data_IF_429803529229
#
_entry.id   IF_429803529229
#
_cell.length_a   1.000
_cell.length_b   1.000
_cell.length_c   1.000
_cell.angle_alpha   90.00
_cell.angle_beta   90.00
_cell.angle_gamma   90.00
#
_symmetry.space_group_name_H-M   'P 1'
#
loop_
_entity.id
_entity.type
_entity.pdbx_description
1 polymer ?
#
# COMPACT_ATOMS: atom_id res chain seq x y z
N UNK A 1 0.97 9.95 -24.14
CA UNK A 1 1.01 10.45 -22.37
C UNK A 1 0.28 12.09 -22.54
N UNK A 2 -0.88 11.53 -21.49
CA UNK A 2 -1.39 12.65 -21.40
C UNK A 2 -1.08 14.12 -20.65
N UNK A 3 -0.88 15.61 -21.14
CA UNK A 3 -0.40 16.33 -20.21
C UNK A 3 -1.02 17.02 -19.22
N UNK A 4 -0.84 16.52 -18.72
CA UNK A 4 -1.08 17.66 -16.96
C UNK A 4 -0.95 18.64 -16.86
N UNK A 5 -2.69 19.48 -17.01
CA UNK A 5 -2.87 20.67 -16.59
C UNK A 5 -2.75 21.21 -15.32
N UNK A 6 -1.45 21.61 -14.71
CA UNK A 6 -1.97 22.60 -13.38
C UNK A 6 -2.54 23.81 -13.27
N UNK A 7 -3.61 23.94 -12.53
CA UNK A 7 -3.88 25.01 -11.91
C UNK A 7 -3.55 25.47 -10.48
N UNK A 8 -2.72 26.53 -10.30
CA UNK A 8 -1.98 27.53 -8.91
C UNK A 8 -3.18 27.35 -8.18
N UNK A 9 -3.24 26.32 -7.11
CA UNK A 9 -3.79 26.36 -5.77
C UNK A 9 -3.33 27.71 -5.00
N UNK A 10 -3.79 28.50 -4.72
CA UNK A 10 -3.83 29.96 -3.68
C UNK A 10 -3.46 29.43 -2.25
N UNK A 11 -2.77 29.57 -1.66
CA UNK A 11 -2.69 29.50 -0.64
C UNK A 11 -3.72 30.55 0.99
N UNK A 12 -4.38 29.79 1.18
CA UNK A 12 -5.23 30.22 2.41
C UNK A 12 -4.20 30.06 4.13
N UNK A 13 -4.59 31.35 4.27
CA UNK A 13 -3.37 31.34 6.00
C UNK A 13 -4.35 30.74 6.81
N UNK A 14 -3.32 30.68 8.10
CA UNK A 14 -4.42 29.80 8.90
C UNK A 14 -4.66 30.83 10.25
N UNK A 15 -5.88 30.85 10.44
CA UNK A 15 -6.42 31.06 11.97
C UNK A 15 -6.05 30.44 13.07
N UNK A 16 -5.64 31.08 14.15
CA UNK A 16 -5.55 30.21 15.40
C UNK A 16 -6.20 30.55 16.39
N UNK A 17 -6.86 29.18 16.86
CA UNK A 17 -7.81 29.30 17.71
C UNK A 17 -7.21 28.58 19.15
N UNK A 18 -7.38 29.75 20.09
CA UNK A 18 -6.99 29.55 21.53
C UNK A 18 -8.21 29.04 22.40
N UNK A 19 -7.69 28.02 23.70
CA UNK A 19 -8.91 28.52 24.60
C UNK A 19 -9.04 26.60 24.76
N UNK A 20 -9.25 25.89 25.89
CA UNK A 20 -9.29 26.62 26.83
C UNK A 20 -9.10 25.53 28.32
N UNK A 21 -8.23 25.87 29.30
CA UNK A 21 -7.96 25.21 30.32
C UNK A 21 -9.28 24.38 31.12
N UNK A 22 -9.27 22.99 31.79
CA UNK A 22 -10.05 22.39 32.33
C UNK A 22 -9.85 22.01 33.52
N UNK A 23 -9.56 22.12 34.51
CA UNK A 23 -9.02 21.44 35.94
C UNK A 23 -10.20 20.82 36.52
N UNK A 24 -9.77 19.56 37.15
CA UNK A 24 -11.11 19.04 37.38
C UNK A 24 -9.84 17.35 38.34
N UNK A 25 -9.88 17.73 39.46
CA UNK A 25 -10.32 17.25 40.46
C UNK A 25 -10.32 15.87 41.17
N UNK A 26 -9.30 15.17 41.85
CA UNK A 26 -9.63 13.74 42.94
C UNK A 26 -10.71 13.30 42.83
N UNK A 27 -10.43 12.09 43.54
CA UNK A 27 -10.68 11.26 44.44
C UNK A 27 -10.45 9.78 44.84
N UNK A 28 -10.22 10.05 45.79
CA UNK A 28 -9.30 8.50 46.74
C UNK A 28 -10.25 7.68 46.51
N UNK A 29 -10.24 5.96 46.65
CA UNK A 29 -11.15 5.38 47.47
C UNK A 29 -10.04 3.47 47.67
N UNK A 30 -9.30 3.55 49.07
CA UNK A 30 -9.22 2.65 49.46
C UNK A 30 -10.13 1.27 49.74
N UNK A 31 -10.00 0.30 49.25
CA UNK A 31 -10.89 -0.96 49.57
C UNK A 31 -9.89 -1.98 49.99
N UNK A 32 -9.66 -2.31 50.90
CA UNK A 32 -8.37 -3.26 51.96
C UNK A 32 -9.81 -4.70 52.17
N UNK A 33 -8.89 -5.34 51.25
CA UNK A 33 -10.37 -6.72 51.11
C UNK A 33 -9.57 -8.32 51.37
N UNK A 34 -9.02 -8.64 52.19
CA UNK A 34 -9.08 -10.29 52.97
C UNK A 34 -8.10 -11.36 51.79
N UNK A 35 -6.95 -11.27 52.32
CA UNK A 35 -6.48 -12.62 52.63
C UNK A 35 -6.95 -13.81 53.06
N UNK A 36 -7.29 -14.46 51.74
CA UNK A 36 -7.82 -15.96 52.06
C UNK A 36 -6.76 -16.86 51.35
N UNK A 37 -5.75 -17.64 52.64
CA UNK A 37 -4.90 -18.56 51.98
C UNK A 37 -5.59 -19.60 52.23
N UNK A 38 -5.91 -20.16 50.76
CA UNK A 38 -6.65 -21.63 50.30
C UNK A 38 -5.16 -22.06 50.07
N UNK A 39 -4.55 -23.30 51.06
CA UNK A 39 -3.96 -24.47 50.76
C UNK A 39 -4.57 -25.42 50.37
N UNK A 40 -4.33 -25.51 48.55
CA UNK A 40 -4.14 -26.61 47.22
C UNK A 40 -3.15 -27.65 47.78
N UNK A 41 -3.05 -28.26 48.22
CA UNK A 41 -1.95 -29.53 47.47
C UNK A 41 -2.19 -29.68 46.21
N UNK A 42 -1.59 -29.15 45.43
CA UNK A 42 -1.65 -29.74 43.77
C UNK A 42 -0.47 -30.66 44.00
N UNK A 43 -1.31 -31.64 43.52
CA UNK A 43 -0.25 -33.06 43.67
C UNK A 43 -0.11 -32.43 42.23
N UNK A 44 1.56 -32.10 41.67
CA UNK A 44 2.34 -31.51 40.47
C UNK A 44 2.35 -32.62 39.33
N UNK A 45 1.42 -32.96 38.75
CA UNK A 45 1.78 -33.88 37.17
C UNK A 45 2.68 -32.64 36.63
N UNK A 46 4.01 -33.15 36.64
CA UNK A 46 5.28 -33.03 35.73
C UNK A 46 4.43 -33.27 33.94
N UNK A 47 3.69 -32.35 33.48
CA UNK A 47 3.44 -31.91 32.17
C UNK A 47 4.84 -32.36 31.03
N UNK A 48 4.67 -32.94 30.59
CA UNK A 48 6.11 -32.92 29.33
C UNK A 48 5.92 -31.59 28.97
N UNK A 49 6.63 -30.42 28.70
CA UNK A 49 6.84 -29.54 28.10
C UNK A 49 6.95 -29.65 26.82
N UNK A 50 6.05 -29.57 26.02
CA UNK A 50 5.79 -29.85 24.46
C UNK A 50 6.53 -28.90 24.58
N UNK A 51 7.69 -29.07 23.54
CA UNK A 51 8.77 -28.57 22.42
C UNK A 51 7.64 -27.54 21.81
N UNK A 52 8.00 -26.66 22.56
CA UNK A 52 7.24 -24.79 21.93
C UNK A 52 7.46 -24.82 20.10
N UNK A 53 6.90 -25.83 19.44
CA UNK A 53 7.26 -25.09 18.25
C UNK A 53 7.66 -23.50 17.70
N UNK A 54 8.89 -23.40 17.46
CA UNK A 54 9.15 -22.33 17.41
C UNK A 54 8.34 -21.45 16.15
N UNK A 55 7.31 -20.43 16.80
CA UNK A 55 6.58 -19.70 15.45
C UNK A 55 7.34 -19.92 14.15
N UNK A 56 6.76 -20.76 13.56
CA UNK A 56 7.22 -20.80 11.43
C UNK A 56 7.38 -19.34 11.25
N UNK A 57 8.35 -18.94 10.87
CA UNK A 57 9.08 -17.39 11.46
C UNK A 57 7.91 -16.82 9.53
N UNK A 58 6.72 -16.22 10.88
CA UNK A 58 5.78 -15.40 10.14
C UNK A 58 6.06 -14.40 9.14
N UNK A 59 5.88 -15.14 7.94
CA UNK A 59 6.36 -14.33 6.59
C UNK A 59 5.69 -13.29 6.63
N UNK A 60 6.25 -12.44 6.17
CA UNK A 60 5.61 -10.75 6.95
C UNK A 60 4.94 -10.69 5.65
N UNK A 61 3.56 -10.00 5.92
CA UNK A 61 2.37 -10.60 5.25
C UNK A 61 1.95 -10.24 3.99
N UNK A 62 3.20 -8.84 3.30
CA UNK A 62 3.25 -8.80 2.26
C UNK A 62 3.77 -9.23 0.90
N UNK A 63 4.56 -10.61 1.45
CA UNK A 63 5.48 -10.83 0.36
C UNK A 63 4.34 -12.03 -0.18
N UNK A 64 4.73 -12.20 -1.48
CA UNK A 64 4.13 -12.25 -2.75
C UNK A 64 3.84 -11.64 -3.99
N UNK A 65 2.67 -12.03 -5.00
CA UNK A 65 2.53 -11.34 -5.58
C UNK A 65 1.08 -11.35 -5.38
N UNK A 66 0.74 -9.69 -6.00
CA UNK A 66 -0.55 -9.01 -5.50
C UNK A 66 -1.20 -8.09 -7.07
N UNK A 67 -2.78 -8.46 -6.70
CA UNK A 67 -2.99 -7.25 -7.67
C UNK A 67 -3.93 -6.52 -6.65
N UNK A 68 -3.58 -5.36 -7.16
CA UNK A 68 -3.98 -3.81 -6.55
C UNK A 68 -4.59 -3.12 -7.27
N UNK A 69 -6.18 -2.36 -6.43
CA UNK A 69 -7.25 -1.43 -7.01
C UNK A 69 -7.37 -0.45 -6.16
N UNK A 70 -7.37 0.14 -6.19
CA UNK A 70 -7.14 1.83 -5.68
C UNK A 70 -8.35 2.47 -6.35
N UNK A 71 -9.45 2.75 -5.35
CA UNK A 71 -10.80 3.71 -5.81
C UNK A 71 -10.43 5.38 -5.43
N UNK A 72 -11.03 6.12 -6.04
CA UNK A 72 -10.80 7.24 -6.10
C UNK A 72 -11.67 7.91 -4.96
N UNK A 73 -11.76 8.72 -4.32
CA UNK A 73 -12.83 9.28 -3.40
C UNK A 73 -13.83 10.39 -4.55
N UNK A 74 -15.03 9.76 -4.78
CA UNK A 74 -16.13 10.29 -5.36
C UNK A 74 -16.13 11.82 -5.21
N UNK A 75 -16.00 12.14 -4.28
CA UNK A 75 -16.07 13.84 -3.81
C UNK A 75 -14.79 14.55 -3.77
N UNK A 76 -13.88 14.05 -4.94
CA UNK A 76 -12.49 14.67 -5.18
C UNK A 76 -13.17 15.60 -6.36
N UNK A 77 -12.62 17.03 -6.34
CA UNK A 77 -12.73 18.02 -7.29
C UNK A 77 -12.04 17.36 -8.73
N UNK A 78 -12.25 15.90 -9.01
CA UNK A 78 -11.77 15.46 -10.51
C UNK A 78 -12.70 15.42 -11.35
N UNK A 79 -12.43 15.63 -12.06
CA UNK A 79 -13.11 15.75 -13.93
C UNK A 79 -14.16 14.40 -13.72
N UNK A 80 -15.64 14.08 -13.62
CA UNK A 80 -16.17 12.65 -13.95
C UNK A 80 -16.11 11.83 -14.89
N UNK A 81 -15.41 12.62 -15.91
CA UNK A 81 -15.16 11.73 -17.10
C UNK A 81 -13.86 11.17 -17.32
N UNK A 82 -13.16 11.63 -15.87
CA UNK A 82 -11.71 10.78 -15.64
C UNK A 82 -12.32 9.25 -15.03
N UNK A 83 -11.46 8.47 -15.14
CA UNK A 83 -11.38 7.46 -14.52
C UNK A 83 -10.91 7.58 -12.91
N UNK A 84 -11.98 7.07 -12.08
CA UNK A 84 -11.84 7.04 -10.46
C UNK A 84 -11.39 5.54 -9.76
N UNK A 85 -10.20 5.30 -10.63
CA UNK A 85 -9.92 3.45 -10.33
C UNK A 85 -8.04 3.61 -10.84
N UNK A 86 -7.28 3.24 -10.16
CA UNK A 86 -5.85 2.31 -10.97
C UNK A 86 -5.58 1.07 -10.14
N UNK A 87 -5.68 0.41 -11.70
CA UNK A 87 -4.81 -0.84 -11.06
C UNK A 87 -3.62 -1.34 -11.43
N UNK A 88 -2.96 -2.14 -10.68
CA UNK A 88 -1.63 -2.69 -11.10
C UNK A 88 -1.13 -4.09 -10.35
N UNK A 89 -0.08 -4.61 -10.64
CA UNK A 89 0.13 -5.99 -10.34
C UNK A 89 1.89 -5.68 -9.33
N UNK A 90 1.79 -6.41 -8.08
CA UNK A 90 2.70 -5.71 -7.00
C UNK A 90 3.07 -7.37 -7.09
N UNK A 91 4.91 -7.65 -6.82
CA UNK A 91 5.18 -8.92 -6.52
C UNK A 91 6.52 -8.15 -5.89
N UNK A 92 6.46 -8.63 -4.44
CA UNK A 92 7.60 -8.23 -3.59
C UNK A 92 7.76 -9.49 -2.78
N UNK A 93 9.45 -9.98 -3.24
CA UNK A 93 10.30 -11.33 -3.04
C UNK A 93 10.82 -10.70 -1.73
N UNK A 94 11.59 -11.78 -1.05
CA UNK A 94 12.37 -11.71 -0.29
C UNK A 94 13.87 -12.23 -1.43
N UNK A 95 15.04 -11.38 -1.10
CA UNK A 95 16.36 -11.37 -1.49
C UNK A 95 17.42 -11.50 -0.37
N UNK A 96 17.36 -12.51 0.06
CA UNK A 96 18.52 -12.83 1.27
C UNK A 96 18.46 -11.82 2.98
N UNK A 97 18.63 -10.73 2.71
CA UNK A 97 18.42 -9.82 3.93
C UNK A 97 17.25 -8.47 3.62
N UNK A 98 16.97 -8.57 2.21
CA UNK A 98 16.49 -7.70 1.01
C UNK A 98 15.23 -7.95 0.58
N UNK A 99 14.22 -6.97 0.38
CA UNK A 99 12.96 -7.58 -0.40
C UNK A 99 13.15 -6.73 -2.14
N UNK A 100 12.75 -7.63 -2.63
CA UNK A 100 12.51 -6.96 -4.57
C UNK A 100 11.74 -7.05 -4.65
N UNK A 101 10.73 -5.17 -4.63
CA UNK A 101 9.38 -4.86 -5.14
C UNK A 101 9.53 -4.41 -6.35
N UNK A 102 8.85 -5.34 -7.38
CA UNK A 102 8.60 -5.06 -8.75
C UNK A 102 7.40 -4.60 -9.04
N UNK A 103 6.89 -3.63 -9.36
CA UNK A 103 5.60 -3.11 -10.15
C UNK A 103 5.00 -3.19 -11.60
N UNK A 104 4.40 -4.03 -12.12
CA UNK A 104 3.66 -4.06 -13.42
C UNK A 104 2.41 -3.24 -13.85
N UNK A 105 2.81 -2.06 -14.18
CA UNK A 105 1.57 -0.96 -14.45
C UNK A 105 0.29 -1.46 -15.55
N UNK A 106 0.72 -2.52 -16.47
CA UNK A 106 -0.76 -2.81 -17.00
C UNK A 106 -0.31 -4.27 -16.88
N UNK A 107 -1.98 -4.53 -16.08
CA UNK A 107 -2.68 -5.30 -15.78
C UNK A 107 -3.39 -6.16 -17.20
N UNK A 108 -3.51 -7.06 -17.45
CA UNK A 108 -4.17 -7.55 -18.56
C UNK A 108 -5.29 -8.91 -18.18
N UNK A 109 -6.39 -8.74 -18.71
CA UNK A 109 -7.16 -9.65 -18.12
C UNK A 109 -7.31 -10.57 -19.49
N UNK A 110 -8.26 -11.27 -19.53
CA UNK A 110 -8.61 -12.55 -20.65
C UNK A 110 -10.07 -11.95 -21.46
N UNK A 111 -10.61 -11.32 -20.58
CA UNK A 111 -11.99 -10.05 -20.72
C UNK A 111 -11.85 -9.20 -20.21
N UNK A 112 -11.86 -7.75 -20.75
CA UNK A 112 -11.35 -6.68 -20.03
C UNK A 112 -12.66 -5.66 -19.84
N UNK A 113 -14.02 -6.63 -19.58
CA UNK A 113 -15.72 -5.78 -19.70
C UNK A 113 -15.65 -5.19 -18.29
N UNK A 114 -15.89 -3.75 -18.86
CA UNK A 114 -15.90 -2.53 -17.84
C UNK A 114 -15.19 -1.70 -17.45
N UNK A 115 -13.63 -2.17 -17.62
CA UNK A 115 -12.45 -1.54 -17.71
C UNK A 115 -11.95 -0.79 -18.86
N UNK A 116 -12.73 -1.21 -20.11
CA UNK A 116 -12.50 -0.05 -21.03
C UNK A 116 -13.72 0.12 -21.64
N UNK A 117 -13.90 1.46 -22.26
CA UNK A 117 -15.44 1.65 -23.30
C UNK A 117 -14.37 2.24 -24.68
N UNK A 118 -15.30 1.88 -25.62
CA UNK A 118 -14.79 2.47 -27.02
C UNK A 118 -15.54 3.94 -26.94
N UNK A 119 -14.74 4.89 -27.85
CA UNK A 119 -14.94 5.93 -27.71
C UNK A 119 -15.33 6.46 -29.35
N UNK A 120 -16.45 7.21 -29.26
CA UNK A 120 -16.71 7.53 -30.49
C UNK A 120 -15.15 7.92 -31.74
N UNK A 121 -14.09 8.13 -31.56
CA UNK A 121 -12.70 7.78 -32.58
C UNK A 121 -12.22 6.68 -32.65
N UNK A 122 -13.00 5.54 -31.95
CA UNK A 122 -12.61 4.67 -32.03
C UNK A 122 -11.44 3.92 -31.41
N UNK A 123 -11.36 4.86 -30.25
CA UNK A 123 -9.90 4.55 -29.42
C UNK A 123 -10.73 3.99 -28.29
N UNK A 124 -9.77 2.93 -27.46
CA UNK A 124 -10.06 2.89 -26.21
C UNK A 124 -9.78 3.35 -25.26
N UNK A 125 -10.93 3.95 -23.89
CA UNK A 125 -10.11 4.23 -23.03
C UNK A 125 -10.58 3.87 -21.70
N UNK A 126 -10.17 4.16 -20.65
CA UNK A 126 -10.59 3.52 -19.47
C UNK A 126 -12.02 4.24 -19.10
N UNK A 127 -12.69 3.20 -18.67
CA UNK A 127 -14.15 3.66 -18.08
C UNK A 127 -14.08 4.96 -16.87
N UNK A 128 -15.02 5.73 -17.40
CA UNK A 128 -14.93 7.04 -16.00
C UNK A 128 -15.68 6.45 -15.06
N UNK A 129 -15.22 7.49 -14.15
CA UNK A 129 -16.38 6.60 -12.56
C UNK A 129 -15.55 5.46 -12.25
N UNK A 130 -16.43 4.79 -11.19
CA UNK A 130 -15.80 3.61 -10.49
C UNK A 130 -15.80 2.33 -11.23
N UNK A 131 -14.63 1.34 -11.63
CA UNK A 131 -14.58 0.48 -11.35
C UNK A 131 -14.50 -0.69 -10.48
N UNK A 132 -15.12 -1.90 -11.07
CA UNK A 132 -14.85 -3.49 -9.88
C UNK A 132 -14.89 -4.37 -10.60
N UNK A 133 -13.85 -5.30 -10.50
CA UNK A 133 -13.78 -6.99 -11.13
C UNK A 133 -15.26 -7.07 -10.80
N UNK A 134 -15.65 -8.32 -11.99
CA UNK A 134 -16.83 -9.14 -11.83
C UNK A 134 -16.03 -9.99 -11.49
N UNK A 135 -17.02 -11.44 -11.00
CA UNK A 135 -16.60 -12.86 -10.28
C UNK A 135 -15.53 -12.94 -11.17
N UNK A 136 -15.82 -13.28 -12.30
CA UNK A 136 -14.45 -14.02 -13.29
C UNK A 136 -13.29 -13.39 -13.22
N UNK A 137 -13.30 -11.88 -13.60
CA UNK A 137 -12.01 -11.32 -13.36
C UNK A 137 -11.71 -11.24 -11.57
N UNK A 138 -12.40 -11.73 -10.47
CA UNK A 138 -11.70 -12.05 -8.85
C UNK A 138 -11.41 -13.44 -9.22
N UNK A 139 -11.62 -14.41 -10.04
CA UNK A 139 -11.11 -15.76 -10.04
C UNK A 139 -9.86 -15.78 -11.18
N UNK A 140 -9.47 -14.96 -12.22
CA UNK A 140 -8.80 -14.59 -12.61
C UNK A 140 -7.49 -13.96 -12.29
N UNK A 141 -7.82 -12.90 -11.38
CA UNK A 141 -6.54 -11.86 -10.24
C UNK A 141 -6.33 -13.24 -9.18
N UNK A 142 -7.30 -14.01 -8.51
CA UNK A 142 -6.77 -15.16 -7.60
C UNK A 142 -5.40 -16.00 -8.45
N UNK A 143 -6.07 -16.52 -9.72
CA UNK A 143 -5.40 -17.55 -10.77
C UNK A 143 -3.79 -17.25 -11.05
N UNK A 144 -3.73 -15.59 -11.13
CA UNK A 144 -2.79 -15.09 -11.80
C UNK A 144 -2.83 -14.58 -13.16
N UNK A 145 -2.75 -13.44 -13.34
CA UNK A 145 -3.28 -12.37 -14.65
C UNK A 145 -1.53 -12.43 -14.99
N UNK A 146 -1.89 -12.12 -16.03
CA UNK A 146 -0.91 -12.35 -17.18
C UNK A 146 -0.14 -11.21 -16.83
N UNK A 147 1.51 -10.64 -16.69
CA UNK A 147 2.26 -9.73 -16.58
C UNK A 147 2.85 -9.39 -17.56
N UNK A 148 3.08 -8.07 -17.70
CA UNK A 148 3.93 -7.43 -19.35
C UNK A 148 5.69 -6.87 -18.18
N UNK A 149 6.55 -7.72 -18.71
CA UNK A 149 8.07 -7.65 -18.05
C UNK A 149 8.22 -6.14 -18.93
N UNK A 150 7.94 -5.79 -19.81
CA UNK A 150 8.77 -4.34 -20.56
C UNK A 150 8.51 -2.99 -19.87
N UNK A 151 7.14 -2.97 -18.90
CA UNK A 151 7.02 -1.72 -18.48
C UNK A 151 7.31 -1.84 -17.10
N UNK A 152 7.96 -3.30 -16.39
CA UNK A 152 7.55 -3.27 -15.07
C UNK A 152 8.61 -2.65 -14.39
N UNK A 153 8.84 -2.08 -13.33
CA UNK A 153 9.92 -1.46 -12.45
C UNK A 153 10.44 -1.93 -11.29
N UNK A 154 11.56 -2.23 -10.67
CA UNK A 154 12.05 -3.04 -9.92
C UNK A 154 12.84 -1.90 -8.72
N UNK A 155 12.78 -2.45 -7.48
CA UNK A 155 13.72 -1.38 -6.54
C UNK A 155 14.17 -2.78 -5.68
N UNK A 156 14.96 -2.72 -5.49
CA UNK A 156 15.52 -3.60 -4.21
C UNK A 156 15.40 -2.77 -2.49
N UNK A 157 14.64 -2.98 -1.70
CA UNK A 157 14.22 -2.39 -0.31
C UNK A 157 15.59 -3.14 0.72
N UNK A 158 16.23 -2.41 1.70
CA UNK A 158 17.00 -2.71 2.38
C UNK A 158 16.43 -2.09 3.43
N UNK A 159 16.68 -2.79 4.56
CA UNK A 159 15.69 -1.96 5.45
C UNK A 159 15.29 -3.99 6.80
N UNK A 160 14.74 -3.77 8.18
CA UNK A 160 14.61 -4.57 8.95
C UNK A 160 13.26 -4.13 9.63
N UNK A 161 12.38 -4.98 9.92
CA UNK A 161 10.72 -4.74 10.82
C UNK A 161 10.56 -3.76 11.33
N UNK A 162 11.67 -3.32 12.47
CA UNK A 162 11.75 -2.28 13.11
C UNK A 162 11.94 -1.13 12.58
N UNK A 163 12.45 -0.80 11.49
CA UNK A 163 13.04 0.11 10.81
C UNK A 163 12.57 0.78 9.26
N UNK A 164 11.62 -0.66 9.15
CA UNK A 164 10.92 -0.56 7.82
C UNK A 164 11.81 -1.20 6.81
N UNK A 165 11.55 -1.26 5.21
CA UNK A 165 12.29 -1.26 4.55
C UNK A 165 12.53 -0.16 3.22
N UNK A 166 13.77 0.71 2.64
CA UNK A 166 13.27 1.49 2.23
C UNK A 166 14.71 1.16 0.90
N UNK A 167 14.08 1.91 -0.40
CA UNK A 167 15.19 1.87 -1.59
C UNK A 167 16.10 2.44 -1.52
N UNK A 168 17.11 2.36 -2.09
CA UNK A 168 18.55 3.61 -2.08
C UNK A 168 17.85 5.10 -2.96
N UNK A 169 17.51 5.78 -2.23
CA UNK A 169 17.30 7.06 -2.77
C UNK A 169 18.82 7.74 -3.49
N UNK A 170 18.77 8.04 -4.70
CA UNK A 170 20.29 9.08 -5.00
C UNK A 170 19.31 10.02 -6.15
N UNK A 171 19.35 11.26 -5.70
CA UNK A 171 19.71 12.04 -6.58
C UNK A 171 20.93 12.15 -6.35
N UNK A 172 21.56 11.25 -7.53
CA UNK A 172 23.19 12.14 -7.58
C UNK A 172 22.98 13.57 -8.69
N UNK A 173 23.85 14.89 -7.82
CA UNK A 173 23.52 15.82 -7.98
C UNK A 173 24.17 15.94 -9.45
N UNK A 174 22.82 16.10 -10.29
CA UNK A 174 23.11 16.42 -11.97
C UNK A 174 23.37 18.22 -11.65
N UNK A 175 24.11 17.75 -13.01
CA UNK A 175 24.60 19.46 -13.34
C UNK A 175 23.37 20.70 -12.94
N UNK A 176 23.01 21.44 -12.72
CA UNK A 176 22.35 22.62 -12.24
C UNK A 176 21.63 22.75 -14.10
N UNK A 177 21.94 22.28 -15.44
CA UNK A 177 21.46 22.16 -16.25
C UNK A 177 20.37 20.79 -16.81
N UNK A 178 20.43 19.35 -15.93
CA UNK A 178 19.52 18.42 -15.86
C UNK A 178 18.44 18.52 -15.04
N UNK A 179 17.23 18.43 -15.25
CA UNK A 179 16.04 18.13 -14.27
C UNK A 179 16.10 15.92 -14.24
N UNK A 180 16.60 16.13 -12.89
CA UNK A 180 16.74 14.62 -12.72
C UNK A 180 15.33 14.26 -12.29
N UNK A 181 14.96 13.01 -12.37
CA UNK A 181 13.49 12.25 -11.54
C UNK A 181 14.16 11.20 -10.61
N UNK A 182 13.97 10.67 -9.53
CA UNK A 182 13.83 9.76 -8.67
C UNK A 182 12.96 9.30 -7.86
N UNK A 183 12.56 7.83 -7.72
CA UNK A 183 11.29 7.26 -6.71
C UNK A 183 12.51 6.52 -5.58
N UNK A 184 11.62 6.78 -4.24
CA UNK A 184 11.80 6.34 -2.89
C UNK A 184 10.56 5.41 -3.05
N UNK A 185 10.83 4.28 -2.65
CA UNK A 185 9.94 3.11 -2.54
C UNK A 185 10.07 2.88 -0.72
N UNK A 186 9.12 2.42 0.16
CA UNK A 186 9.48 2.29 1.05
C UNK A 186 7.94 1.42 1.77
N UNK A 187 8.35 0.72 2.78
CA UNK A 187 7.51 -0.56 3.39
C UNK A 187 8.08 -0.36 4.79
N UNK A 188 6.80 0.61 5.77
CA UNK A 188 6.89 0.16 7.05
C UNK A 188 5.55 -0.53 7.75
N UNK A 189 5.76 -0.95 8.67
CA UNK A 189 4.74 -1.94 9.31
C UNK A 189 4.35 -1.02 11.28
N UNK A 190 3.16 -0.64 10.58
CA UNK A 190 2.59 0.42 11.87
C UNK A 190 1.65 -0.14 12.32
N UNK A 191 1.01 -0.69 13.56
CA UNK A 191 0.37 -1.25 14.45
C UNK A 191 0.70 -2.66 14.01
N UNK A 192 1.27 -3.47 13.41
CA UNK A 192 1.80 -4.83 12.66
C UNK A 192 1.04 -4.74 10.94
N UNK A 193 0.69 -3.71 10.98
CA UNK A 193 0.03 -3.43 9.49
C UNK A 193 1.02 -2.57 8.51
N UNK A 194 1.53 -3.16 7.03
CA UNK A 194 1.81 -2.74 6.17
C UNK A 194 1.89 -1.25 5.55
N UNK A 195 2.13 -0.27 5.76
CA UNK A 195 2.30 0.88 4.70
C UNK A 195 3.49 0.69 3.95
N UNK A 196 2.82 0.89 2.59
CA UNK A 196 3.08 1.20 1.57
C UNK A 196 3.74 2.62 1.22
N UNK A 197 4.69 3.33 0.46
CA UNK A 197 4.69 4.49 0.10
C UNK A 197 5.60 4.47 -1.08
N UNK A 198 5.65 5.35 -2.24
CA UNK A 198 6.37 6.05 -3.12
C UNK A 198 6.42 7.51 -3.18
N UNK A 199 7.54 7.89 -3.08
CA UNK A 199 8.14 9.05 -2.78
C UNK A 199 8.58 9.35 -4.61
N UNK A 200 7.96 9.99 -5.53
CA UNK A 200 8.41 10.63 -6.53
C UNK A 200 8.87 11.94 -6.50
N UNK A 201 9.65 12.44 -7.05
CA UNK A 201 10.81 13.74 -6.95
C UNK A 201 11.67 13.76 -8.19
N UNK A 202 11.44 15.54 -8.31
CA UNK A 202 12.17 15.77 -9.96
C UNK A 202 12.66 17.56 -9.78
N UNK A 203 13.54 17.19 -9.58
CA UNK A 203 14.50 18.74 -9.78
C UNK A 203 16.04 18.85 -10.37
N UNK A 204 16.48 19.98 -10.38
CA UNK A 204 17.37 20.40 -10.81
C UNK A 204 18.26 20.84 -9.56
N UNK A 205 19.74 21.53 -9.85
CA UNK A 205 20.33 22.28 -8.06
C UNK A 205 19.80 23.48 -8.33
N UNK A 206 19.19 23.88 -9.46
CA UNK A 206 18.75 25.60 -9.25
C UNK A 206 16.99 25.80 -9.54
N UNK A 207 16.34 24.40 -9.45
CA UNK A 207 15.05 24.70 -9.37
C UNK A 207 14.48 23.77 -8.43
N UNK A 208 13.05 24.64 -7.51
CA UNK A 208 12.40 23.71 -6.83
C UNK A 208 11.89 22.42 -7.15
N UNK A 209 12.37 21.40 -5.82
CA UNK A 209 12.16 20.36 -6.08
C UNK A 209 10.81 19.70 -6.43
N UNK A 210 10.08 19.32 -7.14
CA UNK A 210 8.66 18.90 -6.98
C UNK A 210 8.77 17.91 -6.45
N UNK A 211 8.06 17.10 -5.52
CA UNK A 211 7.85 15.75 -4.71
C UNK A 211 6.31 15.54 -4.48
N UNK A 212 6.09 14.29 -4.79
CA UNK A 212 4.83 13.94 -4.94
C UNK A 212 4.53 12.53 -4.02
N UNK A 213 3.94 11.97 -3.00
CA UNK A 213 3.77 11.18 -2.34
C UNK A 213 2.62 10.00 -2.36
N UNK A 214 3.07 9.09 -2.84
CA UNK A 214 1.56 7.90 -2.88
C UNK A 214 1.78 7.37 -1.59
N UNK A 215 0.74 6.59 -0.53
CA UNK A 215 0.94 6.28 0.14
C UNK A 215 -0.75 5.32 0.43
N UNK A 216 0.05 4.16 0.57
CA UNK A 216 -1.11 3.07 0.84
C UNK A 216 -0.50 2.29 2.65
N UNK A 217 -2.20 2.69 3.36
CA UNK A 217 -2.14 2.45 4.77
C UNK A 217 -3.13 1.17 4.81
N UNK A 218 -2.31 0.09 5.02
CA UNK A 218 -3.39 -1.49 5.44
C UNK A 218 -4.05 -0.98 6.96
N UNK A 219 -5.53 -1.24 6.85
CA UNK A 219 -6.10 -1.17 8.01
C UNK A 219 -6.61 -2.73 8.51
N UNK A 220 -6.56 -3.06 7.65
CA UNK A 220 -7.42 -5.05 7.67
C UNK A 220 -6.66 -6.01 6.43
N UNK A 221 -6.17 -7.20 7.09
CA UNK A 221 -5.83 -7.90 6.57
C UNK A 221 -6.22 -8.85 6.80
N UNK A 222 -6.74 -9.93 5.56
CA UNK A 222 -8.21 -11.07 6.46
C UNK A 222 -7.41 -12.52 6.35
N UNK A 223 -8.74 -13.19 7.16
CA UNK A 223 -7.65 -14.14 8.42
C UNK A 223 -6.60 -15.00 7.46
N UNK A 224 -6.62 -15.53 5.93
CA UNK A 224 -5.87 -16.13 5.50
C UNK A 224 -4.50 -15.11 4.99
N UNK A 225 -4.11 -14.35 5.13
CA UNK A 225 -3.36 -13.29 4.50
C UNK A 225 -3.62 -13.10 2.40
N UNK A 226 -4.55 -13.28 2.12
CA UNK A 226 -4.81 -13.27 0.79
C UNK A 226 -5.77 -12.33 0.37
N UNK A 227 -6.21 -10.81 1.34
CA UNK A 227 -6.52 -9.95 1.02
C UNK A 227 -6.13 -9.09 1.75
N UNK A 228 -5.85 -7.45 1.41
CA UNK A 228 -5.29 -6.48 2.14
C UNK A 228 -6.02 -5.14 1.74
N UNK A 229 -6.82 -4.36 2.87
CA UNK A 229 -7.12 -3.00 2.30
C UNK A 229 -6.99 -2.22 3.27
N UNK A 230 -7.05 -0.63 2.83
CA UNK A 230 -7.35 0.25 3.89
C UNK A 230 -6.86 1.54 2.85
N UNK A 231 -6.79 2.54 3.11
CA UNK A 231 -6.50 4.29 2.82
C UNK A 231 -5.77 4.30 1.98
N UNK A 232 -5.95 5.01 0.29
CA UNK A 232 -4.89 5.79 -0.29
C UNK A 232 -5.03 6.90 -0.28
N UNK A 233 -3.60 7.30 -0.59
CA UNK A 233 -3.31 8.88 -0.66
C UNK A 233 -2.45 9.00 -1.42
N UNK A 234 -2.34 9.89 -2.72
CA UNK A 234 -1.59 10.59 -3.52
C UNK A 234 -1.20 12.11 -3.13
N UNK A 235 -0.03 12.94 -2.71
CA UNK A 235 -0.18 14.21 -3.11
C UNK A 235 -1.15 14.39 -1.53
N UNK A 236 -1.58 15.72 -1.31
CA UNK A 236 -2.63 16.58 -0.97
C UNK A 236 -4.32 16.15 -1.45
N UNK A 237 -3.76 15.82 -2.94
CA UNK A 237 -5.25 16.23 -3.28
C UNK A 237 -5.95 15.13 -3.60
N UNK A 238 -5.34 13.58 -3.91
CA UNK A 238 -5.97 12.13 -4.50
C UNK A 238 -5.91 11.61 -3.12
N UNK A 239 -7.73 11.35 -2.35
CA UNK A 239 -7.81 10.44 -1.61
C UNK A 239 -8.31 9.15 -2.03
N UNK A 240 -8.30 8.10 -1.43
CA UNK A 240 -9.08 6.89 -2.12
C UNK A 240 -9.46 5.95 -1.23
N UNK A 241 -9.67 4.57 -1.41
CA UNK A 241 -9.61 3.22 -0.46
C UNK A 241 -8.31 2.35 -1.68
N UNK A 242 -7.89 1.46 -0.98
CA UNK A 242 -7.48 0.51 -1.99
C UNK A 242 -7.51 -0.98 -1.28
N UNK A 243 -7.59 -1.68 -2.19
CA UNK A 243 -7.15 -3.21 -2.12
C UNK A 243 -6.22 -4.50 -2.80
N UNK A 244 -5.58 -5.17 -2.09
CA UNK A 244 -4.77 -6.39 -2.32
C UNK A 244 -5.26 -7.07 -2.25
N UNK A 245 -5.20 -8.20 -3.65
CA UNK A 245 -5.54 -9.72 -3.39
C UNK A 245 -4.37 -10.68 -4.20
N UNK A 246 -3.85 -11.51 -3.55
CA UNK A 246 -3.02 -11.30 -3.21
C UNK A 246 -2.93 -13.10 -4.74
N UNK A 247 -2.00 -13.02 -5.28
CA UNK A 247 -2.30 -13.90 -6.88
C UNK A 247 -1.21 -15.52 -6.05
N UNK A 248 -2.10 -16.13 -6.89
CA UNK A 248 -1.47 -17.50 -7.15
C UNK A 248 -0.63 -17.72 -8.21
N UNK A 249 0.88 -17.91 -7.74
CA UNK A 249 2.00 -17.68 -8.81
C UNK A 249 1.50 -19.27 -9.65
N UNK A 250 0.54 -19.81 -9.77
CA UNK A 250 0.61 -21.23 -9.92
C UNK A 250 0.34 -21.26 -11.84
N UNK A 251 -0.85 -20.41 -12.32
CA UNK A 251 -1.24 -20.62 -13.22
C UNK A 251 -1.27 -19.99 -14.58
N UNK A 252 -0.05 -18.80 -14.43
CA UNK A 252 0.09 -18.03 -14.83
C UNK A 252 1.08 -17.90 -16.12
N UNK A 253 2.37 -19.21 -15.77
CA UNK A 253 3.91 -19.42 -16.81
C UNK A 253 2.76 -20.28 -17.93
N UNK A 254 2.49 -19.15 -18.68
CA UNK A 254 2.21 -19.81 -19.95
C UNK A 254 3.29 -19.19 -20.69
N UNK A 255 4.04 -20.33 -21.59
CA UNK A 255 5.33 -20.52 -22.27
C UNK A 255 5.30 -19.33 -22.76
N UNK A 256 6.54 -18.85 -22.70
CA UNK A 256 7.79 -17.53 -23.55
C UNK A 256 7.47 -18.43 -24.97
N UNK A 257 7.14 -17.49 -25.95
CA UNK A 257 7.23 -18.04 -27.60
C UNK A 257 8.78 -18.74 -27.74
#
# INVERSE_FOLDING_TARGET
>A
MPFYRWEKSSLGTPESAVGLMGLGLTLNLCVVGVMSLVLWAATSTAQPVDAQSAPASAQEPFLGRWYVLVHLDPESDLDPAEPRWEDQIWEIESVGKSFRWTLFPHVEFKRNEGRYESREDGLRARSPGVWSPSADQIAEIKAGLKVDSYSARSKSLRGSPSKGWQSAGALRSGSASMVGYHELWEIRLRDGFPVFSRSDRMGSARTEVLEATTRFSTDQIDTNGHRMSGTYQKGTDFKGQFWMTRMDVGAGQGDAP
#
